data_IF_272472495015
#
_entry.id   IF_272472495015
#
_cell.length_a   1.000
_cell.length_b   1.000
_cell.length_c   1.000
_cell.angle_alpha   90.00
_cell.angle_beta   90.00
_cell.angle_gamma   90.00
#
_symmetry.space_group_name_H-M   'P 1'
#
loop_
_entity.id
_entity.type
_entity.pdbx_description
1 polymer ?
#
# COMPACT_ATOMS: atom_id res chain seq x y z
N UNK A 1 18.93 0.69 11.77
CA UNK A 1 18.26 -0.88 12.02
C UNK A 1 17.27 -1.06 12.63
N UNK A 2 17.23 -0.11 13.87
CA UNK A 2 15.68 -0.29 14.70
C UNK A 2 14.61 0.29 13.44
N UNK A 3 15.01 0.66 12.98
CA UNK A 3 13.72 2.14 12.03
C UNK A 3 13.32 0.36 10.80
N UNK A 4 14.57 -0.10 9.77
CA UNK A 4 14.01 -1.23 9.03
C UNK A 4 13.40 -2.46 9.87
N UNK A 5 13.76 -2.53 11.27
CA UNK A 5 13.15 -3.69 11.93
C UNK A 5 11.47 -3.37 12.41
N UNK A 6 11.37 -1.87 12.78
CA UNK A 6 10.22 -1.62 12.83
C UNK A 6 9.28 -1.69 12.27
N UNK A 7 9.77 -1.01 10.57
CA UNK A 7 8.91 -0.91 9.26
C UNK A 7 8.41 -2.74 9.11
N UNK A 8 9.24 -3.50 9.11
CA UNK A 8 9.32 -5.09 8.69
C UNK A 8 7.88 -5.21 9.82
N UNK A 9 8.27 -4.80 10.92
CA UNK A 9 6.85 -5.41 12.03
C UNK A 9 5.44 -4.62 11.33
N UNK A 10 5.64 -3.59 11.32
CA UNK A 10 4.61 -2.75 10.68
C UNK A 10 4.20 -3.02 9.44
N UNK A 11 4.51 -3.41 8.56
CA UNK A 11 4.14 -3.89 7.08
C UNK A 11 3.70 -5.60 7.37
N UNK A 12 4.77 -6.40 8.34
CA UNK A 12 4.24 -7.96 8.37
C UNK A 12 2.74 -7.67 9.08
N UNK A 13 2.59 -7.07 10.21
CA UNK A 13 1.13 -6.71 10.78
C UNK A 13 0.17 -6.28 9.68
N UNK A 14 0.50 -5.48 9.24
CA UNK A 14 -0.83 -4.54 8.02
C UNK A 14 -0.60 -5.89 7.25
N UNK A 15 0.08 -6.50 6.43
CA UNK A 15 0.04 -7.54 5.04
C UNK A 15 -0.54 -9.06 5.98
N UNK A 16 -0.49 -8.96 7.39
CA UNK A 16 -0.99 -10.10 8.04
C UNK A 16 -2.57 -9.91 8.39
N UNK A 17 -2.65 -8.50 8.36
CA UNK A 17 -4.14 -8.04 9.11
C UNK A 17 -5.04 -8.07 7.56
N UNK A 18 -4.56 -7.51 6.30
CA UNK A 18 -4.96 -7.76 4.86
C UNK A 18 -5.29 -9.27 4.72
N UNK A 19 -4.28 -10.21 4.97
CA UNK A 19 -4.74 -11.37 5.06
C UNK A 19 -5.96 -12.11 5.95
N UNK A 20 -5.69 -11.71 7.06
CA UNK A 20 -6.81 -11.81 7.52
C UNK A 20 -8.30 -11.54 7.44
N UNK A 21 -8.69 -9.87 7.40
CA UNK A 21 -9.51 -9.25 6.23
C UNK A 21 -10.01 -9.99 4.99
N UNK A 22 -9.40 -10.20 3.88
CA UNK A 22 -9.56 -11.02 3.07
C UNK A 22 -10.65 -12.02 3.16
N UNK A 23 -9.81 -12.89 3.89
CA UNK A 23 -10.61 -14.50 4.33
C UNK A 23 -11.79 -14.24 5.32
N UNK A 24 -11.55 -13.85 6.13
CA UNK A 24 -12.92 -13.63 7.01
C UNK A 24 -14.03 -12.53 6.62
N UNK A 25 -13.46 -11.39 5.59
CA UNK A 25 -14.84 -10.62 4.88
C UNK A 25 -14.93 -12.05 3.74
N UNK A 26 -14.50 -12.82 2.58
CA UNK A 26 -14.82 -13.79 2.30
C UNK A 26 -15.99 -14.86 3.14
N UNK A 27 -15.56 -14.84 4.08
CA UNK A 27 -16.65 -15.81 4.73
C UNK A 27 -17.60 -15.58 5.68
N UNK A 28 -17.83 -14.38 5.92
CA UNK A 28 -18.99 -12.96 6.08
C UNK A 28 -19.66 -12.65 5.41
N UNK A 29 -19.53 -12.77 4.16
CA UNK A 29 -20.47 -12.53 2.40
C UNK A 29 -20.84 -14.32 2.29
N UNK A 30 -20.20 -15.53 2.78
CA UNK A 30 -20.60 -16.44 2.68
C UNK A 30 -22.07 -17.08 2.83
N UNK A 31 -22.67 -18.36 2.49
CA UNK A 31 -23.87 -18.41 2.90
C UNK A 31 -23.59 -19.37 4.46
N UNK A 32 -22.83 -20.07 5.09
CA UNK A 32 -22.63 -20.46 6.56
C UNK A 32 -22.84 -19.47 7.59
N UNK A 33 -22.11 -18.68 7.48
CA UNK A 33 -21.37 -17.54 8.24
C UNK A 33 -22.36 -16.73 8.66
N UNK A 34 -23.27 -16.13 7.61
CA UNK A 34 -24.02 -15.20 7.24
C UNK A 34 -25.19 -15.90 7.95
N UNK A 35 -25.69 -17.10 7.70
CA UNK A 35 -27.20 -17.62 8.36
C UNK A 35 -26.89 -17.87 9.99
N UNK A 36 -25.45 -18.34 9.91
CA UNK A 36 -24.97 -18.41 11.69
C UNK A 36 -24.99 -16.97 12.45
N UNK A 37 -24.60 -15.94 11.88
CA UNK A 37 -24.74 -14.51 12.50
C UNK A 37 -26.24 -13.90 12.71
N UNK A 38 -27.22 -14.56 11.26
CA UNK A 38 -28.87 -14.43 11.29
C UNK A 38 -29.53 -14.94 11.97
N UNK A 39 -28.66 -15.95 12.48
CA UNK A 39 -29.43 -17.00 13.80
C UNK A 39 -29.33 -16.50 14.91
N UNK A 40 -28.68 -15.18 15.25
CA UNK A 40 -28.38 -14.98 16.56
C UNK A 40 -29.77 -14.09 16.93
N UNK A 41 -30.78 -14.38 17.25
CA UNK A 41 -31.91 -13.53 17.69
C UNK A 41 -31.69 -13.53 19.68
N UNK A 42 -31.06 -11.81 19.75
CA UNK A 42 -30.99 -11.63 20.95
C UNK A 42 -32.70 -10.93 21.71
N UNK A 43 -33.22 -11.71 22.42
CA UNK A 43 -34.74 -11.26 22.52
C UNK A 43 -34.53 -9.92 23.42
N UNK A 44 -35.75 -8.78 22.92
CA UNK A 44 -35.66 -7.71 23.12
C UNK A 44 -35.26 -6.69 22.24
N UNK A 45 -34.09 -6.67 21.51
CA UNK A 45 -33.38 -6.03 20.45
C UNK A 45 -33.58 -6.36 18.65
N UNK A 46 -34.56 -5.62 18.36
CA UNK A 46 -34.10 -5.81 16.82
C UNK A 46 -33.18 -4.72 16.24
N UNK A 47 -32.11 -5.47 15.88
CA UNK A 47 -30.93 -5.00 15.39
C UNK A 47 -31.54 -4.31 13.63
N UNK A 48 -32.25 -4.52 13.31
CA UNK A 48 -32.40 -4.14 12.01
C UNK A 48 -31.33 -5.34 10.89
N UNK A 49 -31.09 -6.24 11.38
CA UNK A 49 -30.41 -6.62 10.62
C UNK A 49 -30.78 -8.10 10.15
N UNK A 50 -31.16 -8.22 8.52
CA UNK A 50 -31.96 -9.01 7.68
C UNK A 50 -30.84 -9.79 6.98
N UNK A 51 -30.08 -9.34 6.10
CA UNK A 51 -29.36 -9.49 5.10
C UNK A 51 -27.34 -9.93 5.53
N UNK A 52 -26.83 -10.51 4.61
CA UNK A 52 -25.87 -10.98 5.20
C UNK A 52 -24.38 -10.05 5.02
N UNK A 53 -25.33 -8.66 4.23
CA UNK A 53 -24.13 -7.52 3.77
C UNK A 53 -24.21 -6.43 5.20
N UNK A 54 -25.77 -6.75 5.78
CA UNK A 54 -25.74 -5.81 7.11
C UNK A 54 -24.77 -6.51 8.09
N UNK A 55 -24.90 -7.63 8.36
CA UNK A 55 -24.47 -8.73 9.19
C UNK A 55 -22.52 -8.44 8.88
N UNK A 56 -22.37 -8.45 8.21
CA UNK A 56 -21.13 -8.16 7.65
C UNK A 56 -20.71 -6.88 8.02
N UNK A 57 -21.28 -5.47 7.60
CA UNK A 57 -21.13 -4.22 8.41
C UNK A 57 -21.56 -3.61 9.62
N UNK A 58 -22.10 -4.49 10.50
CA UNK A 58 -22.26 -4.82 11.68
C UNK A 58 -20.61 -5.15 12.41
N UNK A 59 -20.65 -6.32 12.25
CA UNK A 59 -18.94 -7.09 12.36
C UNK A 59 -17.84 -6.31 11.94
N UNK A 60 -17.75 -5.29 11.19
CA UNK A 60 -16.84 -4.47 11.11
C UNK A 60 -17.04 -3.12 11.80
N UNK A 61 -18.39 -2.42 12.10
CA UNK A 61 -17.97 -1.32 12.92
C UNK A 61 -18.10 -2.09 14.71
N UNK A 62 -18.15 -3.28 14.91
CA UNK A 62 -17.68 -3.80 16.16
C UNK A 62 -16.07 -3.76 15.84
N UNK A 63 -15.60 -4.24 14.96
CA UNK A 63 -13.84 -4.14 14.79
C UNK A 63 -13.15 -2.76 14.67
N UNK A 64 -14.12 -1.51 13.85
CA UNK A 64 -13.30 0.12 14.03
C UNK A 64 -13.71 0.21 15.92
N UNK A 65 -15.07 -0.26 16.08
CA UNK A 65 -14.68 0.52 17.62
C UNK A 65 -13.84 0.04 18.67
N UNK A 66 -13.53 -1.10 18.63
CA UNK A 66 -12.66 -1.91 19.00
C UNK A 66 -11.24 -1.54 18.79
N UNK A 67 -10.60 -1.05 17.44
CA UNK A 67 -9.81 -0.45 17.42
C UNK A 67 -9.37 1.17 17.98
N UNK A 68 -10.88 1.78 17.60
CA UNK A 68 -10.96 3.31 18.26
C UNK A 68 -10.88 2.66 19.74
N UNK A 69 -11.34 2.06 20.74
CA UNK A 69 -10.86 2.20 21.70
C UNK A 69 -9.24 1.77 21.60
N UNK A 70 -8.63 0.50 21.59
CA UNK A 70 -7.14 0.21 21.36
C UNK A 70 -6.62 1.49 21.31
N UNK A 71 -6.75 2.73 20.57
CA UNK A 71 -6.32 4.07 19.77
C UNK A 71 -5.91 5.34 21.04
N UNK A 72 -7.25 5.05 22.14
CA UNK A 72 -7.04 5.60 23.25
C UNK A 72 -6.28 5.35 24.35
N UNK A 73 -5.70 4.01 24.48
CA UNK A 73 -4.39 3.50 25.28
C UNK A 73 -3.27 3.61 24.62
N UNK A 74 -3.11 4.70 23.64
CA UNK A 74 -1.72 4.90 23.10
C UNK A 74 -1.30 6.01 24.09
N UNK A 75 0.28 5.67 24.92
CA UNK A 75 0.84 6.52 25.47
C UNK A 75 0.69 7.87 25.11
N UNK A 76 1.23 9.01 25.91
CA UNK A 76 1.48 10.17 25.32
C UNK A 76 2.52 10.12 25.50
N UNK A 77 3.33 10.12 23.99
CA UNK A 77 4.84 10.46 23.48
C UNK A 77 5.89 11.61 24.08
N UNK A 78 5.25 12.30 24.96
CA UNK A 78 6.08 13.37 24.93
C UNK A 78 6.24 14.23 24.20
N UNK A 79 6.01 14.12 22.83
CA UNK A 79 6.27 15.10 21.79
C UNK A 79 5.24 16.50 21.70
N UNK A 80 5.65 17.83 22.07
CA UNK A 80 4.80 18.81 21.96
C UNK A 80 4.37 19.15 20.42
N UNK A 81 2.72 18.75 20.42
CA UNK A 81 1.38 18.63 19.62
C UNK A 81 2.00 20.62 19.16
N UNK A 82 2.04 20.85 18.01
CA UNK A 82 1.37 22.21 17.82
C UNK A 82 0.19 22.39 17.94
N UNK A 83 -0.40 23.66 18.38
CA UNK A 83 -2.55 23.60 18.28
C UNK A 83 -2.42 23.92 17.10
N UNK A 84 -3.69 23.09 16.38
CA UNK A 84 -4.40 23.53 15.39
C UNK A 84 -4.80 25.15 14.76
N UNK A 85 -5.20 25.60 16.19
CA UNK A 85 -5.71 26.95 16.57
C UNK A 85 -4.30 27.85 17.26
N UNK A 86 -3.91 28.80 16.36
CA UNK A 86 -3.04 29.65 16.42
C UNK A 86 -3.08 30.87 17.28
N UNK A 87 -4.47 31.08 16.16
CA UNK A 87 -5.59 32.06 16.38
C UNK A 87 -6.83 31.86 17.04
N UNK A 88 -7.20 32.27 18.67
CA UNK A 88 -8.51 31.80 18.97
C UNK A 88 -9.44 31.92 18.52
N UNK A 89 -9.81 33.51 17.32
CA UNK A 89 -10.53 34.01 16.38
C UNK A 89 -11.40 33.35 15.19
N UNK A 90 -10.38 32.61 14.62
CA UNK A 90 -10.60 31.70 13.33
C UNK A 90 -11.00 30.58 13.47
N UNK A 91 -11.88 30.37 12.70
CA UNK A 91 -12.78 29.39 12.49
C UNK A 91 -12.20 28.22 12.11
N UNK A 92 -12.33 26.91 12.69
CA UNK A 92 -12.44 25.87 12.34
C UNK A 92 -11.40 25.41 10.96
N UNK A 93 -12.37 25.75 9.83
CA UNK A 93 -12.23 25.68 8.47
C UNK A 93 -11.00 25.96 8.36
N UNK A 94 -10.84 27.57 8.42
CA UNK A 94 -10.03 28.33 8.32
C UNK A 94 -8.56 28.07 8.72
N UNK A 95 -8.65 26.99 10.03
CA UNK A 95 -7.33 26.96 10.21
C UNK A 95 -6.68 25.53 9.52
N UNK A 96 -7.40 24.67 9.18
CA UNK A 96 -7.33 23.68 8.24
C UNK A 96 -7.02 24.13 6.97
N UNK A 97 -7.45 25.37 6.28
CA UNK A 97 -7.11 25.66 5.42
C UNK A 97 -5.32 26.07 5.23
N UNK A 98 -5.28 26.54 6.53
CA UNK A 98 -3.70 27.41 6.74
C UNK A 98 -2.39 26.35 6.53
N UNK A 99 -3.12 25.00 6.84
CA UNK A 99 -1.71 24.44 6.88
C UNK A 99 -1.82 23.43 4.91
N UNK A 100 -2.27 23.83 4.27
CA UNK A 100 -2.27 23.57 2.70
C UNK A 100 -0.96 24.27 2.34
N UNK A 101 -0.34 25.14 2.44
CA UNK A 101 0.44 25.78 2.09
C UNK A 101 1.53 25.29 2.51
N UNK A 102 1.97 24.63 4.25
CA UNK A 102 3.14 24.19 4.89
C UNK A 102 2.73 22.67 4.24
N UNK A 103 2.06 22.00 3.73
CA UNK A 103 1.84 20.68 3.36
C UNK A 103 2.26 20.45 1.92
N UNK A 104 2.00 21.65 0.77
CA UNK A 104 2.65 21.65 -0.37
C UNK A 104 3.75 22.17 -0.30
N UNK A 105 4.73 22.73 0.64
CA UNK A 105 5.68 22.73 0.83
C UNK A 105 7.08 21.69 1.36
N UNK A 106 6.36 20.82 2.13
CA UNK A 106 6.64 19.54 2.35
C UNK A 106 7.32 18.71 1.60
N UNK A 107 5.55 18.47 0.61
CA UNK A 107 5.18 17.89 -0.34
C UNK A 107 6.78 17.87 -1.43
N UNK A 108 6.85 18.92 -1.91
CA UNK A 108 7.98 19.70 -3.05
C UNK A 108 9.21 19.38 -2.41
N UNK A 109 9.50 19.79 -1.35
CA UNK A 109 11.16 19.66 -0.38
C UNK A 109 11.50 17.65 -0.86
N UNK A 110 10.36 17.49 -0.53
CA UNK A 110 10.28 15.51 -0.67
C UNK A 110 10.55 15.25 -2.06
N UNK A 111 9.65 16.23 -3.13
CA UNK A 111 9.94 15.73 -4.39
C UNK A 111 11.29 16.16 -4.90
N UNK A 112 11.94 16.96 -4.15
CA UNK A 112 13.47 17.46 -4.38
C UNK A 112 14.45 17.34 -4.19
N UNK A 113 14.51 16.11 -3.15
CA UNK A 113 15.45 15.16 -2.22
C UNK A 113 15.38 14.42 -3.25
N UNK A 114 16.98 14.24 -3.64
CA UNK A 114 17.64 13.09 -4.42
C UNK A 114 16.71 11.47 -4.27
N UNK A 115 17.66 11.36 -2.82
CA UNK A 115 16.69 9.86 -2.45
C UNK A 115 14.85 9.95 -1.87
N UNK A 116 14.86 11.03 -1.76
CA UNK A 116 13.41 11.28 -1.34
C UNK A 116 12.64 11.34 -2.58
N UNK A 117 12.72 11.14 -3.52
CA UNK A 117 12.27 11.83 -5.00
C UNK A 117 12.03 10.42 -5.36
N UNK A 118 12.69 9.22 -5.00
CA UNK A 118 12.84 8.11 -6.05
C UNK A 118 12.19 7.24 -4.68
N UNK A 119 12.35 7.32 -3.78
CA UNK A 119 11.79 6.38 -2.75
C UNK A 119 10.28 6.37 -2.37
N UNK A 120 10.19 7.95 -2.69
CA UNK A 120 8.31 8.31 -2.47
C UNK A 120 7.90 8.15 -4.40
N UNK A 121 8.61 8.40 -5.74
CA UNK A 121 7.84 7.54 -5.87
C UNK A 121 7.51 5.98 -6.63
N UNK A 122 8.54 5.22 -6.15
CA UNK A 122 8.50 3.89 -5.95
C UNK A 122 7.30 3.51 -5.17
N UNK A 123 6.84 3.79 -4.00
CA UNK A 123 6.68 3.35 -2.73
C UNK A 123 4.95 3.76 -3.55
N UNK A 124 4.88 5.03 -3.65
CA UNK A 124 3.66 5.90 -4.13
C UNK A 124 2.97 4.82 -5.52
N UNK A 125 4.17 4.30 -6.36
CA UNK A 125 3.43 3.58 -7.22
C UNK A 125 3.56 2.03 -6.98
N UNK A 126 3.80 1.35 -6.34
CA UNK A 126 3.79 -0.09 -5.75
C UNK A 126 2.36 0.17 -4.80
N UNK A 127 2.14 1.36 -4.10
CA UNK A 127 0.64 1.37 -3.58
C UNK A 127 -0.31 2.01 -4.74
N UNK A 128 0.22 2.31 -5.74
CA UNK A 128 -1.14 2.92 -6.48
C UNK A 128 -1.34 1.57 -7.47
N UNK A 129 -0.13 0.43 -7.62
CA UNK A 129 -0.90 -0.57 -8.44
C UNK A 129 -1.09 -1.67 -7.46
N UNK A 130 -0.77 -1.89 -6.55
CA UNK A 130 -1.07 -3.11 -5.15
C UNK A 130 -2.48 -3.12 -4.62
N UNK A 131 -3.37 -0.94 -4.87
CA UNK A 131 -4.20 -1.00 -4.09
C UNK A 131 -5.11 -1.59 -5.44
N UNK A 132 -5.03 -0.95 -6.23
CA UNK A 132 -5.92 -2.04 -7.83
C UNK A 132 -5.69 -3.52 -7.80
N UNK A 133 -4.48 -3.94 -7.58
CA UNK A 133 -4.29 -5.61 -7.94
C UNK A 133 -5.22 -6.55 -7.32
N UNK A 134 -5.91 -6.38 -6.41
CA UNK A 134 -6.70 -6.98 -5.42
C UNK A 134 -8.37 -6.49 -6.42
N UNK A 135 -8.58 -5.93 -7.47
CA UNK A 135 -9.72 -5.78 -8.06
C UNK A 135 -9.19 -6.25 -9.65
N UNK A 136 -8.10 -6.47 -10.40
CA UNK A 136 -7.31 -6.84 -10.73
C UNK A 136 -7.28 -8.37 -11.32
N UNK A 137 -7.02 -8.83 -9.88
CA UNK A 137 -7.37 -10.59 -9.67
C UNK A 137 -8.51 -10.70 -9.52
N UNK A 138 -9.43 -10.24 -8.89
CA UNK A 138 -10.69 -10.87 -8.90
C UNK A 138 -11.49 -10.82 -10.07
N UNK A 139 -11.19 -9.56 -11.29
CA UNK A 139 -11.78 -9.64 -12.78
C UNK A 139 -10.95 -10.70 -13.38
N UNK A 140 -9.66 -10.64 -13.62
CA UNK A 140 -8.93 -12.01 -13.83
C UNK A 140 -9.01 -13.29 -13.73
N UNK A 141 -9.30 -13.38 -12.38
CA UNK A 141 -10.05 -15.31 -12.09
C UNK A 141 -11.33 -15.42 -12.43
N UNK A 142 -12.30 -14.32 -12.47
CA UNK A 142 -13.83 -14.42 -13.16
C UNK A 142 -13.23 -14.88 -14.34
N UNK A 143 -12.99 -14.23 -15.30
CA UNK A 143 -12.14 -14.58 -16.60
C UNK A 143 -11.35 -15.89 -16.80
N UNK A 144 -10.66 -15.93 -16.32
CA UNK A 144 -9.59 -16.67 -16.75
C UNK A 144 -9.79 -18.49 -16.17
N UNK A 145 -10.71 -18.18 -15.13
CA UNK A 145 -10.31 -18.82 -14.33
C UNK A 145 -12.13 -20.06 -14.09
N UNK A 146 -12.84 -18.90 -14.61
CA UNK A 146 -14.41 -18.67 -14.33
C UNK A 146 -14.89 -19.01 -12.92
N UNK A 147 -13.91 -18.46 -11.85
CA UNK A 147 -14.23 -18.51 -10.77
C UNK A 147 -15.34 -17.72 -10.41
N UNK A 148 -15.69 -17.96 -9.11
CA UNK A 148 -16.93 -16.49 -8.43
C UNK A 148 -16.07 -15.56 -7.48
N UNK A 149 -16.78 -14.50 -7.08
CA UNK A 149 -16.17 -14.11 -6.65
C UNK A 149 -15.26 -14.28 -4.85
N UNK A 150 -15.94 -15.18 -4.27
CA UNK A 150 -15.31 -16.04 -3.13
C UNK A 150 -14.02 -16.65 -3.16
N UNK A 151 -14.23 -17.58 -5.20
CA UNK A 151 -13.00 -18.23 -4.93
C UNK A 151 -11.63 -16.83 -5.74
N UNK A 152 -12.04 -15.70 -6.20
CA UNK A 152 -11.47 -15.06 -6.53
C UNK A 152 -10.83 -14.36 -4.96
N UNK A 153 -11.70 -14.12 -4.27
CA UNK A 153 -11.04 -13.42 -3.27
C UNK A 153 -9.64 -14.04 -2.45
N UNK A 154 -9.89 -15.54 -2.67
CA UNK A 154 -8.44 -16.31 -1.57
C UNK A 154 -7.30 -16.15 -2.66
N UNK A 155 -7.63 -16.21 -4.25
CA UNK A 155 -6.14 -15.91 -4.96
C UNK A 155 -5.66 -14.27 -4.37
N UNK A 156 -6.68 -13.53 -3.97
CA UNK A 156 -5.71 -12.16 -3.40
C UNK A 156 -4.81 -12.25 -2.29
N UNK A 157 -5.67 -12.83 -1.30
CA UNK A 157 -5.18 -13.85 -0.38
C UNK A 157 -3.72 -14.55 -0.47
N UNK A 158 -3.63 -15.26 -1.62
CA UNK A 158 -2.58 -16.10 -1.91
C UNK A 158 -1.35 -14.82 -2.69
N UNK A 159 -1.84 -13.80 -3.33
CA UNK A 159 -0.48 -12.74 -3.76
C UNK A 159 -0.30 -11.99 -2.04
N UNK A 160 -0.85 -11.85 -1.63
CA UNK A 160 -1.18 -11.52 0.16
C UNK A 160 0.25 -11.99 1.05
N UNK A 161 0.04 -13.45 1.16
CA UNK A 161 1.48 -14.36 1.61
C UNK A 161 2.40 -14.53 0.91
N UNK A 162 2.05 -13.83 -0.54
CA UNK A 162 3.51 -13.89 -1.11
C UNK A 162 4.41 -12.70 -0.76
N UNK A 163 3.52 -11.33 -1.13
CA UNK A 163 4.07 -9.96 -0.20
C UNK A 163 4.82 -9.81 1.05
N UNK A 164 3.83 -11.03 2.41
CA UNK A 164 4.49 -10.89 3.34
C UNK A 164 6.13 -12.12 3.26
N UNK A 165 6.16 -13.01 2.73
CA UNK A 165 7.03 -13.67 2.49
C UNK A 165 8.14 -12.71 1.77
N UNK A 166 8.03 -12.16 1.25
CA UNK A 166 9.36 -10.82 0.31
C UNK A 166 9.13 -9.74 1.19
N UNK A 167 8.48 -9.36 1.96
CA UNK A 167 8.71 -8.54 3.02
C UNK A 167 10.17 -8.93 4.27
N UNK A 168 9.48 -10.39 4.55
CA UNK A 168 10.55 -10.72 5.33
C UNK A 168 11.87 -10.92 4.79
N UNK A 169 11.57 -11.09 3.48
CA UNK A 169 13.00 -12.00 2.84
C UNK A 169 13.62 -10.31 2.84
N UNK A 170 13.25 -9.34 1.95
CA UNK A 170 13.62 -7.80 2.27
C UNK A 170 14.15 -7.31 3.91
N UNK A 171 13.71 -7.72 4.58
CA UNK A 171 14.32 -7.24 5.92
C UNK A 171 14.76 -7.67 7.08
N UNK A 172 15.25 -8.66 6.45
CA UNK A 172 16.28 -10.02 6.30
C UNK A 172 17.76 -9.42 5.74
N UNK A 173 17.76 -9.26 4.30
CA UNK A 173 19.18 -8.58 3.39
C UNK A 173 18.81 -7.68 2.90
N UNK A 174 18.42 -6.86 3.12
CA UNK A 174 17.94 -5.39 2.58
C UNK A 174 18.85 -4.23 3.60
N UNK A 175 19.91 -3.62 3.29
CA UNK A 175 19.89 -2.16 4.27
C UNK A 175 19.48 -1.13 3.46
N UNK A 176 19.54 -0.28 4.25
CA UNK A 176 18.83 0.91 3.93
C UNK A 176 19.95 1.05 2.68
N UNK A 177 21.18 1.74 2.84
CA UNK A 177 22.41 2.10 1.79
C UNK A 177 21.81 1.77 0.24
N UNK A 178 21.37 0.21 0.26
CA UNK A 178 20.86 -0.51 -0.85
C UNK A 178 19.51 -0.63 -1.05
N UNK A 179 18.79 0.56 -0.70
CA UNK A 179 17.18 0.02 -1.05
C UNK A 179 16.73 0.09 -2.21
N UNK A 180 17.66 1.46 -2.89
CA UNK A 180 17.31 1.75 -4.61
C UNK A 180 17.54 0.68 -5.51
N UNK A 181 18.61 -0.65 -5.17
CA UNK A 181 18.98 -1.69 -5.94
C UNK A 181 17.46 -2.48 -5.96
N UNK A 182 16.34 -2.69 -5.43
CA UNK A 182 15.38 -3.08 -5.88
C UNK A 182 14.43 -2.29 -6.50
N UNK A 183 14.90 -1.28 -7.38
CA UNK A 183 13.90 -0.47 -8.68
C UNK A 183 13.32 -1.69 -9.65
N UNK A 184 14.36 -2.39 -10.07
CA UNK A 184 14.20 -3.26 -11.19
C UNK A 184 12.75 -4.37 -11.21
N UNK A 185 12.76 -4.10 -9.55
CA UNK A 185 12.04 -5.53 -9.51
C UNK A 185 10.41 -4.87 -9.40
N UNK A 186 10.17 -3.71 -9.68
CA UNK A 186 8.91 -2.46 -9.77
C UNK A 186 8.92 -3.22 -11.54
N UNK A 187 9.77 -2.92 -12.21
CA UNK A 187 9.74 -3.12 -13.59
C UNK A 187 9.07 -5.06 -14.08
N UNK A 188 10.04 -5.30 -13.02
CA UNK A 188 9.30 -7.16 -13.24
C UNK A 188 8.09 -7.47 -12.67
N UNK A 189 7.51 -6.60 -11.61
CA UNK A 189 6.26 -6.51 -11.29
C UNK A 189 5.08 -6.59 -12.28
N UNK A 190 5.56 -4.94 -12.87
CA UNK A 190 4.54 -4.70 -14.53
C UNK A 190 4.54 -5.67 -15.29
N UNK A 191 5.56 -6.44 -15.47
CA UNK A 191 5.79 -7.41 -16.86
C UNK A 191 4.80 -8.76 -16.10
N UNK A 192 5.16 -8.63 -15.02
CA UNK A 192 4.56 -10.06 -14.78
C UNK A 192 2.70 -9.72 -14.68
N UNK A 193 2.40 -8.70 -14.23
CA UNK A 193 0.70 -8.21 -14.81
C UNK A 193 0.51 -8.13 -16.22
N UNK A 194 1.50 -8.11 -16.76
CA UNK A 194 1.22 -8.53 -18.62
C UNK A 194 1.05 -10.05 -18.63
N UNK A 195 2.11 -10.89 -17.89
CA UNK A 195 2.12 -12.43 -18.13
C UNK A 195 0.71 -12.74 -17.58
N UNK A 196 0.41 -12.27 -16.40
CA UNK A 196 -0.61 -13.16 -15.96
C UNK A 196 -2.08 -13.27 -16.89
N UNK A 197 -2.12 -12.74 -17.71
CA UNK A 197 -2.95 -12.47 -19.26
C UNK A 197 -2.67 -14.00 -19.24
N UNK A 198 -2.02 -14.75 -19.73
CA UNK A 198 -1.93 -15.66 -20.05
C UNK A 198 -1.85 -16.97 -19.52
N UNK A 199 -2.45 -17.05 -18.00
CA UNK A 199 -2.46 -18.29 -17.07
C UNK A 199 -3.50 -18.31 -16.89
N UNK A 200 -3.83 -19.67 -17.14
CA UNK A 200 -5.64 -19.98 -17.39
C UNK A 200 -5.75 -21.66 -16.06
N UNK A 201 -4.74 -21.65 -15.78
CA UNK A 201 -4.51 -22.60 -15.00
C UNK A 201 -4.15 -22.37 -13.26
N UNK A 202 -4.90 -23.06 -12.37
CA UNK A 202 -4.75 -22.72 -11.06
C UNK A 202 -3.64 -22.82 -10.27
N UNK A 203 -2.80 -24.29 -10.87
CA UNK A 203 -1.57 -24.50 -10.27
C UNK A 203 -0.24 -23.93 -11.01
N UNK A 204 -0.81 -22.96 -11.87
CA UNK A 204 0.45 -22.31 -12.48
C UNK A 204 0.22 -20.52 -12.03
N UNK A 205 -1.14 -20.68 -11.49
CA UNK A 205 -1.81 -19.13 -10.92
C UNK A 205 -0.92 -19.31 -9.67
N UNK A 206 -1.17 -20.49 -8.58
CA UNK A 206 -0.92 -19.91 -7.41
C UNK A 206 0.94 -19.52 -7.18
N UNK A 207 2.03 -19.96 -7.74
CA UNK A 207 3.11 -20.02 -7.40
C UNK A 207 3.70 -18.60 -7.95
N UNK A 208 2.64 -18.08 -9.41
CA UNK A 208 2.73 -16.90 -10.04
C UNK A 208 2.23 -15.86 -9.33
N UNK A 209 1.58 -15.80 -8.79
CA UNK A 209 0.39 -14.63 -8.00
C UNK A 209 1.67 -14.97 -6.38
N UNK A 210 2.15 -16.08 -5.96
CA UNK A 210 2.94 -15.63 -4.67
C UNK A 210 4.29 -14.95 -5.30
N UNK A 211 4.76 -15.06 -6.27
CA UNK A 211 5.94 -14.52 -6.78
C UNK A 211 5.62 -12.90 -7.02
N UNK A 212 4.48 -12.80 -7.97
CA UNK A 212 3.72 -11.23 -8.20
C UNK A 212 4.01 -10.43 -6.23
N UNK A 213 3.35 -11.13 -5.66
CA UNK A 213 3.25 -10.78 -4.19
C UNK A 213 4.71 -10.71 -3.69
N UNK A 214 5.23 -11.68 -3.64
CA UNK A 214 6.80 -11.62 -3.28
C UNK A 214 7.87 -10.78 -3.74
N UNK A 215 7.59 -10.11 -5.12
CA UNK A 215 8.18 -9.05 -5.39
C UNK A 215 8.18 -8.05 -4.75
N UNK A 216 6.89 -8.16 -4.83
CA UNK A 216 6.03 -6.26 -4.07
C UNK A 216 6.81 -6.18 -2.96
N UNK A 217 6.50 -7.19 -2.12
CA UNK A 217 6.85 -7.11 -0.51
C UNK A 217 8.44 -6.90 -0.51
N UNK A 218 8.99 -7.53 -1.53
CA UNK A 218 10.60 -7.04 -1.18
C UNK A 218 11.37 -5.80 -1.85
N UNK A 219 10.01 -5.13 -2.63
CA UNK A 219 10.51 -3.99 -2.81
C UNK A 219 10.11 -2.89 -2.13
N UNK A 220 9.02 -3.07 -1.29
CA UNK A 220 8.46 -1.84 -1.11
C UNK A 220 9.07 -2.02 0.38
N UNK A 221 8.88 -2.72 1.31
CA UNK A 221 9.83 -2.42 2.41
C UNK A 221 10.95 -1.60 2.52
N UNK A 222 12.29 -1.85 2.10
CA UNK A 222 13.49 -1.20 1.86
C UNK A 222 13.06 0.29 1.00
N UNK A 223 12.40 0.34 0.04
CA UNK A 223 11.83 2.37 -0.33
C UNK A 223 11.18 2.76 0.60
N UNK A 224 10.56 1.96 1.43
CA UNK A 224 9.55 2.59 2.60
C UNK A 224 10.12 3.01 3.84
N UNK A 225 11.14 2.25 4.14
CA UNK A 225 12.61 2.81 4.85
C UNK A 225 13.23 3.82 4.51
N UNK A 226 13.85 3.88 3.71
CA UNK A 226 14.35 4.88 2.79
C UNK A 226 13.59 6.34 2.67
N UNK A 227 12.13 6.03 2.78
CA UNK A 227 11.56 7.19 2.73
C UNK A 227 11.00 7.89 3.59
N UNK A 228 10.88 6.81 4.44
CA UNK A 228 10.67 7.55 6.13
C UNK A 228 11.97 8.01 6.86
N UNK A 229 12.61 7.68 6.51
CA UNK A 229 14.28 7.98 6.96
C UNK A 229 14.62 9.75 6.18
N UNK A 230 14.76 9.48 5.05
CA UNK A 230 14.49 11.12 4.44
C UNK A 230 13.70 11.64 5.10
N UNK A 231 12.42 11.25 4.99
CA UNK A 231 10.88 12.09 5.24
C UNK A 231 11.38 12.81 6.50
N UNK A 232 11.38 11.65 7.54
CA UNK A 232 12.01 12.20 9.00
C UNK A 232 13.16 13.15 9.08
N UNK A 233 14.37 13.38 8.39
CA UNK A 233 15.38 14.47 8.65
C UNK A 233 14.77 15.68 7.71
N UNK A 234 13.94 15.70 6.87
CA UNK A 234 13.70 16.75 6.10
C UNK A 234 12.79 17.25 6.71
N UNK A 235 11.68 16.79 7.47
CA UNK A 235 10.47 17.47 8.18
C UNK A 235 9.77 16.94 8.88
N UNK A 236 9.80 15.68 9.87
CA UNK A 236 9.55 14.81 10.97
C UNK A 236 8.96 14.27 10.27
N UNK A 237 8.58 13.41 11.62
CA UNK A 237 7.74 12.04 11.09
C UNK A 237 6.40 12.07 10.44
N UNK A 238 5.63 12.90 11.33
CA UNK A 238 4.30 13.23 10.71
C UNK A 238 4.07 13.76 9.74
N UNK A 239 4.64 14.84 9.50
CA UNK A 239 4.78 15.29 7.97
C UNK A 239 4.82 14.61 6.49
N UNK A 240 6.00 13.56 7.02
CA UNK A 240 6.58 12.84 5.95
C UNK A 240 5.26 11.39 5.94
N UNK A 241 5.07 11.34 6.76
CA UNK A 241 3.58 10.45 6.79
C UNK A 241 2.45 10.83 5.61
N UNK A 242 2.64 12.34 6.04
CA UNK A 242 1.18 12.79 5.61
C UNK A 242 1.29 12.99 4.43
N UNK A 243 2.59 13.70 3.85
CA UNK A 243 3.16 13.75 2.08
C UNK A 243 3.23 12.17 1.75
N UNK A 244 3.71 11.30 2.59
CA UNK A 244 3.61 9.62 1.82
C UNK A 244 2.05 9.20 1.18
N UNK A 245 1.76 9.41 2.46
CA UNK A 245 -0.02 8.42 2.27
C UNK A 245 -0.52 9.54 1.75
N UNK A 246 -0.94 11.05 1.38
CA UNK A 246 -1.39 11.93 0.04
C UNK A 246 -0.84 11.18 -1.01
N UNK A 247 0.32 10.66 -1.74
CA UNK A 247 0.89 10.78 -3.23
C UNK A 247 0.17 8.80 -3.29
N UNK A 248 0.06 8.54 -2.00
CA UNK A 248 0.19 6.90 -2.44
C UNK A 248 -1.92 7.09 -2.89
N UNK A 249 -2.35 7.55 -2.00
CA UNK A 249 -4.00 7.59 -2.18
C UNK A 249 -4.38 8.26 -3.53
N UNK A 250 -3.45 9.35 -4.07
CA UNK A 250 -3.80 10.03 -5.47
C UNK A 250 -3.64 8.92 -6.66
N UNK A 251 -2.33 8.32 -6.56
CA UNK A 251 -1.78 7.00 -7.18
C UNK A 251 -2.59 6.05 -7.42
N UNK A 252 -3.19 5.81 -6.12
CA UNK A 252 -4.08 4.24 -5.81
C UNK A 252 -5.74 5.01 -6.61
N UNK A 253 -5.78 6.19 -6.10
CA UNK A 253 -7.32 6.75 -7.04
C UNK A 253 -7.01 6.47 -8.42
N UNK A 254 -5.60 7.75 -8.76
CA UNK A 254 -5.41 7.72 -10.28
C UNK A 254 -5.38 6.45 -11.22
N UNK A 255 -4.74 5.23 -10.86
CA UNK A 255 -4.43 4.23 -11.30
C UNK A 255 -5.84 3.38 -11.54
N UNK A 256 -6.93 3.37 -10.65
CA UNK A 256 -8.03 2.88 -10.27
C UNK A 256 -9.08 3.59 -11.20
N UNK A 257 -8.77 4.62 -11.24
CA UNK A 257 -9.56 5.17 -12.74
C UNK A 257 -9.45 5.17 -13.90
N UNK A 258 -8.13 5.08 -14.21
CA UNK A 258 -7.46 4.54 -15.76
C UNK A 258 -7.45 3.51 -15.69
N UNK A 259 -7.61 2.21 -14.80
CA UNK A 259 -8.16 0.56 -14.86
C UNK A 259 -9.90 0.70 -15.41
N UNK A 260 -10.64 1.44 -14.66
CA UNK A 260 -11.76 1.58 -14.87
C UNK A 260 -12.45 2.26 -15.94
N UNK A 261 -11.69 3.10 -16.75
CA UNK A 261 -12.05 3.97 -18.03
C UNK A 261 -11.62 3.07 -19.29
N UNK A 262 -10.52 2.41 -18.95
CA UNK A 262 -9.81 1.19 -20.07
C UNK A 262 -11.00 0.29 -20.07
N UNK A 263 -11.59 -0.44 -19.10
CA UNK A 263 -13.40 -1.53 -19.29
C UNK A 263 -13.86 -0.42 -19.76
N UNK A 264 -14.74 0.22 -19.13
CA UNK A 264 -15.70 1.17 -20.01
C UNK A 264 -15.45 2.21 -21.16
N UNK A 265 -14.44 2.23 -22.16
CA UNK A 265 -13.87 2.75 -23.38
C UNK A 265 -13.62 0.91 -24.54
N UNK A 266 -14.13 -0.10 -23.88
CA UNK A 266 -14.37 -1.42 -24.39
C UNK A 266 -13.36 -2.28 -24.71
N UNK A 267 -12.01 -2.17 -23.65
CA UNK A 267 -10.98 -2.86 -23.53
C UNK A 267 -11.76 -4.08 -22.89
N UNK A 268 -11.04 -5.80 -22.93
CA UNK A 268 -11.72 -6.77 -22.68
C UNK A 268 -10.84 -6.75 -21.36
N UNK A 269 -11.02 -7.53 -20.02
CA UNK A 269 -10.25 -7.34 -18.95
C UNK A 269 -8.77 -7.71 -19.37
N UNK A 270 -9.01 -9.03 -20.17
CA UNK A 270 -7.06 -9.07 -20.69
C UNK A 270 -6.67 -8.06 -21.11
N UNK A 271 -7.45 -6.83 -22.30
CA UNK A 271 -6.10 -5.51 -22.66
C UNK A 271 -6.32 -4.59 -21.53
N UNK A 272 -7.20 -4.58 -20.56
CA UNK A 272 -7.31 -3.62 -19.56
C UNK A 272 -6.29 -3.76 -19.23
N UNK A 273 -5.81 -5.22 -18.20
CA UNK A 273 -4.59 -6.02 -17.18
C UNK A 273 -3.66 -5.46 -18.14
N UNK A 274 -3.11 -5.82 -19.34
CA UNK A 274 -2.08 -5.55 -20.24
C UNK A 274 -1.75 -4.62 -20.20
N UNK A 275 -2.57 -3.18 -20.72
CA UNK A 275 -2.26 -1.71 -20.45
C UNK A 275 -1.95 -1.11 -19.01
N UNK A 276 -2.66 -1.73 -18.30
CA UNK A 276 -2.03 -1.66 -16.66
C UNK A 276 -0.84 -1.57 -16.27
N UNK A 277 -0.54 -3.31 -16.54
CA UNK A 277 0.96 -3.58 -16.40
C UNK A 277 1.87 -3.31 -17.09
N UNK A 278 1.61 -2.45 -18.62
CA UNK A 278 2.62 -1.34 -19.57
C UNK A 278 2.63 -0.44 -18.88
N UNK A 279 1.47 0.41 -18.41
CA UNK A 279 1.86 1.67 -17.49
C UNK A 279 2.92 1.94 -16.17
N UNK A 280 2.76 0.49 -15.58
CA UNK A 280 3.50 0.75 -14.57
C UNK A 280 4.82 0.66 -14.80
N UNK A 281 5.02 -0.90 -15.23
CA UNK A 281 6.55 -0.96 -16.01
C UNK A 281 6.92 -0.03 -16.92
N UNK A 282 6.33 1.00 -17.57
CA UNK A 282 6.74 2.31 -17.74
C UNK A 282 7.31 3.35 -17.51
N UNK A 283 6.08 3.49 -16.11
CA UNK A 283 6.57 4.38 -15.17
C UNK A 283 7.53 4.02 -14.45
N UNK A 284 7.60 2.90 -13.44
CA UNK A 284 8.54 2.38 -13.10
C UNK A 284 10.06 2.89 -14.08
N UNK A 285 10.27 2.47 -15.01
CA UNK A 285 11.49 2.28 -16.13
C UNK A 285 11.84 4.02 -15.94
N UNK A 286 10.76 4.78 -15.79
CA UNK A 286 11.03 6.19 -15.77
C UNK A 286 11.52 6.82 -14.54
N UNK A 287 11.16 5.87 -13.36
CA UNK A 287 11.92 5.62 -12.30
C UNK A 287 13.27 5.66 -12.22
N UNK A 288 13.68 4.25 -12.67
CA UNK A 288 14.87 3.84 -12.95
C UNK A 288 16.00 4.43 -13.53
N UNK A 289 15.20 5.27 -14.85
CA UNK A 289 16.30 6.02 -15.60
C UNK A 289 16.55 7.52 -14.90
N UNK A 290 15.27 7.93 -14.09
CA UNK A 290 15.38 8.93 -13.19
C UNK A 290 16.52 8.58 -11.88
N UNK A 291 16.46 7.76 -11.53
CA UNK A 291 17.41 7.68 -10.53
C UNK A 291 18.86 7.64 -11.13
N UNK A 292 19.29 6.81 -12.28
CA UNK A 292 20.43 6.30 -12.62
C UNK A 292 20.75 7.90 -13.31
N UNK A 293 19.61 9.14 -13.36
CA UNK A 293 20.29 10.46 -14.15
C UNK A 293 20.60 11.01 -12.91
N UNK A 294 19.91 11.03 -11.98
CA UNK A 294 20.52 11.43 -10.14
C UNK A 294 22.23 11.16 -10.13
N UNK A 295 22.11 9.20 -10.01
CA UNK A 295 23.54 9.24 -9.63
C UNK A 295 24.79 9.62 -10.71
N UNK A 296 24.41 9.55 -11.97
CA UNK A 296 25.51 10.61 -12.89
C UNK A 296 25.20 12.06 -12.28
N UNK A 297 24.90 13.19 -12.41
CA UNK A 297 24.61 14.46 -12.33
C UNK A 297 24.49 15.10 -10.89
N UNK A 298 24.67 14.02 -9.58
CA UNK A 298 24.29 14.15 -8.42
C UNK A 298 25.16 12.99 -7.47
N UNK A 299 26.47 12.74 -8.15
CA UNK A 299 26.85 11.48 -7.32
C UNK A 299 27.40 12.00 -5.85
N UNK A 300 27.86 13.24 -5.25
CA UNK A 300 28.59 13.67 -4.55
C UNK A 300 27.60 13.89 -3.50
N UNK A 301 26.26 14.42 -3.53
CA UNK A 301 24.65 14.60 -3.29
C UNK A 301 24.42 13.18 -2.75
N UNK A 302 24.36 12.31 -3.60
CA UNK A 302 24.16 11.32 -3.28
C UNK A 302 24.60 10.10 -2.69
N UNK A 303 26.02 10.16 -2.58
CA UNK A 303 26.98 9.59 -1.59
C UNK A 303 26.74 10.30 -0.13
N UNK A 304 27.15 11.53 -0.01
CA UNK A 304 26.46 12.18 1.35
C UNK A 304 25.47 11.71 1.74
N UNK A 305 24.14 12.52 0.98
CA UNK A 305 23.04 11.32 1.69
C UNK A 305 23.41 10.13 2.12
N UNK A 306 23.50 9.49 1.24
CA UNK A 306 23.57 7.55 1.34
C UNK A 306 24.44 7.03 2.85
N UNK A 307 25.37 8.11 3.34
CA UNK A 307 26.59 8.26 4.02
C UNK A 307 25.96 8.42 5.51
N UNK A 308 24.81 9.22 4.98
CA UNK A 308 24.10 9.47 6.39
C UNK A 308 22.99 8.79 6.92
N UNK A 309 22.40 7.81 5.64
CA UNK A 309 21.63 6.69 5.60
C UNK A 309 22.60 5.19 6.36
N UNK A 310 24.14 5.15 6.28
CA UNK A 310 25.12 4.17 6.65
C UNK A 310 25.20 4.26 8.62
N UNK A 311 25.09 5.69 8.83
CA UNK A 311 25.49 6.47 10.14
C UNK A 311 24.38 5.97 10.95
N UNK A 312 23.22 6.20 10.77
CA UNK A 312 22.01 6.22 11.35
C UNK A 312 21.84 4.43 11.39
N UNK A 313 22.36 3.52 10.61
CA UNK A 313 21.68 2.05 10.70
C UNK A 313 23.23 1.44 11.66
N UNK A 314 23.92 2.55 12.45
CA UNK A 314 25.04 1.31 13.61
C UNK A 314 24.41 1.78 14.78
N UNK A 315 23.28 2.81 14.84
CA UNK A 315 23.03 3.58 16.41
C UNK A 315 21.38 2.89 16.51
#
# INVERSE_FOLDING_TARGET
SQLVKANGWIEGLTIASIILGVLLGGQLVGHHLSAALLSIDIPMIDFGIHTAAEAAIAALILVYALAAWFNTRIPHTGVEMRPLRQHPQRSILASTLALLPDFWACNSRLWHDKLGQISLSTTTLFWGAGGNLKFIVLAWAGVALGYNTTQASALTGVVAIGTAVGAVAASMRMRLDMATRVIPLGIAMGLLLILMVFISNIWLAIPFLILLGGLGGFLVVPMNALLQHRGHNLMGAGRSIAVQNFNEQACILGLGAFYSLSLKLGLSVFGAITVFGMVVAGIMLVIQRWHASNCRNHSEELDHLLHIARQDTHH
#
